data_IF_314017764583
#
_entry.id   IF_314017764583
#
_cell.length_a   1.000
_cell.length_b   1.000
_cell.length_c   1.000
_cell.angle_alpha   90.00
_cell.angle_beta   90.00
_cell.angle_gamma   90.00
#
_symmetry.space_group_name_H-M   'P 1'
#
loop_
_entity.id
_entity.type
_entity.pdbx_description
1 polymer ?
#
# COMPACT_ATOMS: atom_id res chain seq x y z
N UNK A 1 -2.01 -35.24 -26.50
CA UNK A 1 -1.58 -33.75 -26.87
C UNK A 1 -1.80 -33.32 -25.11
N UNK A 2 -0.93 -32.36 -24.48
CA UNK A 2 -0.61 -32.37 -23.05
C UNK A 2 -1.17 -30.78 -23.35
N UNK A 3 -2.19 -30.74 -22.36
CA UNK A 3 -2.67 -29.35 -22.37
C UNK A 3 -1.84 -28.25 -21.08
N UNK A 4 -0.55 -28.07 -21.46
CA UNK A 4 -0.19 -27.26 -20.31
C UNK A 4 -1.40 -26.21 -19.55
N UNK A 5 -1.85 -26.44 -18.68
CA UNK A 5 -2.84 -25.67 -17.91
C UNK A 5 -1.68 -24.82 -17.26
N UNK A 6 -1.21 -23.69 -17.97
CA UNK A 6 -0.67 -22.84 -16.87
C UNK A 6 -1.92 -22.02 -16.26
N UNK A 7 -1.46 -22.55 -14.72
CA UNK A 7 -2.45 -21.81 -13.90
C UNK A 7 -1.78 -20.54 -13.66
N UNK A 8 -2.31 -19.63 -14.12
CA UNK A 8 -2.27 -18.24 -14.10
C UNK A 8 -2.73 -18.16 -12.42
N UNK A 9 -1.97 -18.34 -11.60
CA UNK A 9 -1.90 -17.69 -10.54
C UNK A 9 -1.67 -16.15 -10.67
N UNK A 10 -3.00 -15.63 -10.20
CA UNK A 10 -2.79 -14.51 -10.03
C UNK A 10 -2.42 -13.68 -8.74
N UNK A 11 -1.08 -13.91 -9.27
CA UNK A 11 0.10 -13.38 -8.49
C UNK A 11 0.28 -11.71 -8.65
N UNK A 12 -0.06 -11.58 -7.25
CA UNK A 12 -0.16 -10.14 -6.56
C UNK A 12 1.37 -9.18 -7.23
N UNK A 13 0.85 -8.43 -7.67
CA UNK A 13 2.36 -7.55 -7.47
C UNK A 13 3.94 -7.75 -7.06
N UNK A 14 4.94 -8.39 -7.81
CA UNK A 14 6.16 -8.95 -7.56
C UNK A 14 6.55 -7.70 -6.28
N UNK A 15 6.77 -7.59 -4.85
CA UNK A 15 6.55 -6.55 -3.61
C UNK A 15 8.31 -6.48 -4.08
N UNK A 16 8.74 -7.16 -4.32
CA UNK A 16 11.15 -7.08 -4.72
C UNK A 16 11.03 -6.20 -5.36
N UNK A 17 10.01 -6.11 -6.79
CA UNK A 17 10.62 -5.78 -7.83
C UNK A 17 10.09 -4.37 -7.33
N UNK A 18 8.69 -3.78 -6.94
CA UNK A 18 8.61 -2.64 -6.31
C UNK A 18 9.75 -1.83 -5.16
N UNK A 19 10.75 -2.68 -4.81
CA UNK A 19 11.68 -2.22 -4.47
C UNK A 19 11.17 -2.68 -2.48
N UNK A 20 9.68 -3.43 -2.28
CA UNK A 20 9.42 -3.73 -1.14
C UNK A 20 9.62 -4.55 -0.16
N UNK A 21 10.45 -5.08 0.61
CA UNK A 21 11.28 -5.65 1.64
C UNK A 21 9.62 -6.84 2.02
N UNK A 22 8.31 -6.27 2.31
CA UNK A 22 7.62 -7.06 2.54
C UNK A 22 6.22 -6.29 2.46
N UNK A 23 4.96 -6.96 2.46
CA UNK A 23 3.73 -6.84 2.25
C UNK A 23 3.57 -5.16 3.65
N UNK A 24 3.97 -5.56 4.93
CA UNK A 24 3.85 -4.32 5.95
C UNK A 24 4.55 -3.37 5.42
N UNK A 25 5.75 -2.76 4.69
CA UNK A 25 6.22 -1.98 4.29
C UNK A 25 4.89 -1.14 3.18
N UNK A 26 4.58 -1.88 2.63
CA UNK A 26 3.96 -1.21 1.74
C UNK A 26 2.53 -0.40 2.50
N UNK A 27 2.30 -1.18 3.67
CA UNK A 27 0.61 -0.50 4.72
C UNK A 27 1.62 0.64 5.17
N UNK A 28 3.11 0.10 5.66
CA UNK A 28 3.12 1.66 6.61
C UNK A 28 3.38 2.71 5.47
N UNK A 29 4.18 2.82 4.60
CA UNK A 29 4.12 4.05 3.34
C UNK A 29 3.16 4.43 3.48
N UNK A 30 2.28 4.12 3.24
CA UNK A 30 0.06 4.17 2.96
C UNK A 30 -0.39 4.86 4.35
N UNK A 31 0.32 4.23 5.48
CA UNK A 31 -0.37 4.17 6.26
C UNK A 31 0.26 6.37 6.98
N UNK A 32 1.46 6.31 6.58
CA UNK A 32 1.89 7.97 6.95
C UNK A 32 1.44 8.78 6.13
N UNK A 33 1.10 8.37 5.33
CA UNK A 33 -0.17 9.82 4.48
C UNK A 33 -1.19 10.74 5.14
N UNK A 34 -1.25 11.60 5.17
CA UNK A 34 -2.69 12.31 5.43
C UNK A 34 -3.19 12.95 4.07
N UNK A 35 -4.01 12.51 3.96
CA UNK A 35 -5.35 13.34 2.58
C UNK A 35 -5.86 14.19 3.55
N UNK A 36 -6.37 15.19 2.58
CA UNK A 36 -6.67 16.35 2.79
C UNK A 36 -6.43 16.54 4.71
N UNK A 37 -5.02 16.55 5.22
CA UNK A 37 -5.27 16.88 6.18
C UNK A 37 -5.13 16.11 7.50
N UNK A 38 -6.15 14.84 7.01
CA UNK A 38 -6.74 13.75 8.00
C UNK A 38 -5.99 12.17 7.79
N UNK A 39 -5.27 11.97 9.01
CA UNK A 39 -4.97 10.80 9.21
C UNK A 39 -5.49 9.75 8.12
N UNK A 40 -5.19 8.64 7.55
CA UNK A 40 -5.78 7.55 6.92
C UNK A 40 -6.33 6.37 8.27
N UNK A 41 -5.61 5.92 9.58
CA UNK A 41 -5.85 5.68 10.19
C UNK A 41 -6.19 6.59 11.04
N UNK A 42 -7.63 6.46 11.70
CA UNK A 42 -8.12 7.04 12.83
C UNK A 42 -8.31 6.35 13.89
N UNK A 43 -8.30 5.30 14.01
CA UNK A 43 -8.30 4.11 15.70
C UNK A 43 -6.54 4.34 15.36
N UNK A 44 -6.32 4.44 16.96
CA UNK A 44 -5.11 4.48 17.71
C UNK A 44 -4.59 2.96 17.64
N UNK A 45 -5.51 2.15 18.40
CA UNK A 45 -5.32 0.80 17.95
C UNK A 45 -5.04 -0.16 17.22
N UNK A 46 -5.16 0.87 16.05
CA UNK A 46 -4.98 0.03 14.90
C UNK A 46 -3.43 0.41 14.08
N UNK A 47 -3.08 1.92 15.00
CA UNK A 47 -1.61 1.97 14.57
C UNK A 47 -1.04 0.87 15.18
N UNK A 48 -1.40 0.24 16.44
CA UNK A 48 -0.25 -0.95 17.28
C UNK A 48 -0.97 -2.28 16.59
N UNK A 49 -2.26 -2.43 16.27
CA UNK A 49 -2.21 -3.87 15.69
C UNK A 49 -1.72 -4.11 14.19
N UNK A 50 -0.72 -4.58 13.70
CA UNK A 50 -0.50 -4.90 12.16
C UNK A 50 -1.59 -5.55 11.18
N UNK A 51 -2.75 -5.93 12.24
CA UNK A 51 -3.65 -6.44 11.04
C UNK A 51 -4.92 -5.01 10.31
N UNK A 52 -5.21 -4.72 11.48
CA UNK A 52 -6.00 -3.42 11.68
C UNK A 52 -5.48 -2.47 11.08
N UNK A 53 -4.37 -2.33 11.30
CA UNK A 53 -3.56 -1.50 10.16
C UNK A 53 -3.45 -1.89 8.85
N UNK A 54 -3.56 -2.68 8.48
CA UNK A 54 -3.78 -3.04 6.69
C UNK A 54 -5.39 -2.91 6.65
N UNK A 55 -5.65 -3.40 7.25
CA UNK A 55 -7.31 -3.78 6.93
C UNK A 55 -7.78 -2.04 6.66
N UNK A 56 -7.01 -1.07 7.86
CA UNK A 56 -7.48 0.38 7.68
C UNK A 56 -7.05 1.05 6.89
N UNK A 57 -5.63 0.72 6.15
CA UNK A 57 -5.52 1.30 4.85
C UNK A 57 -6.41 0.78 3.66
N UNK A 58 -6.28 -0.42 3.85
CA UNK A 58 -7.11 -1.36 2.74
C UNK A 58 -8.17 -0.66 2.83
N UNK A 59 -9.24 -0.46 3.40
CA UNK A 59 -10.93 -0.11 3.79
C UNK A 59 -10.53 2.04 3.22
N UNK A 60 -9.72 2.65 3.81
CA UNK A 60 -9.87 3.66 3.23
C UNK A 60 -9.50 4.31 1.86
N UNK A 61 -8.12 3.59 1.05
CA UNK A 61 -7.91 3.57 -0.29
C UNK A 61 -9.58 3.02 -0.87
N UNK A 62 -9.66 2.13 -0.50
CA UNK A 62 -11.06 1.41 -1.35
C UNK A 62 -12.26 2.36 -1.05
N UNK A 63 -12.37 3.01 -0.28
CA UNK A 63 -13.73 4.00 -0.15
C UNK A 63 -13.36 4.75 -0.35
N UNK A 64 -12.70 5.47 -0.52
CA UNK A 64 -12.09 6.71 -0.51
C UNK A 64 -11.76 6.96 -1.73
N UNK A 65 -11.18 5.94 -2.63
CA UNK A 65 -10.51 6.33 -4.25
C UNK A 65 -10.48 5.54 -4.72
N UNK A 66 -11.62 4.25 -4.48
CA UNK A 66 -12.08 2.75 -5.68
C UNK A 66 -10.86 2.41 -5.99
N UNK A 67 -9.89 2.32 -4.64
CA UNK A 67 -8.70 1.71 -5.18
C UNK A 67 -8.49 -0.17 -4.56
N UNK A 68 -8.11 -1.05 -5.55
CA UNK A 68 -7.75 -2.31 -5.56
C UNK A 68 -6.91 -2.72 -4.83
N UNK A 69 -6.86 -3.82 -3.61
CA UNK A 69 -5.93 -4.38 -2.94
C UNK A 69 -4.73 -4.68 -3.62
N UNK A 70 -4.76 -5.05 -5.40
CA UNK A 70 -3.56 -5.48 -5.79
C UNK A 70 -2.69 -3.93 -6.83
N UNK A 71 -3.75 -2.97 -7.00
CA UNK A 71 -3.00 -1.47 -6.61
C UNK A 71 -2.75 -1.02 -5.83
N UNK A 72 -2.63 -0.77 -4.65
CA UNK A 72 -1.93 -0.49 -3.15
C UNK A 72 -0.23 -0.80 -3.14
N UNK A 73 0.31 -1.72 -4.08
CA UNK A 73 1.98 -2.01 -4.02
C UNK A 73 2.14 -0.99 -4.66
N UNK A 74 1.73 -0.83 -6.37
CA UNK A 74 2.35 0.42 -7.27
C UNK A 74 2.26 1.40 -6.91
N UNK A 75 0.93 2.00 -6.36
CA UNK A 75 0.71 3.30 -5.10
C UNK A 75 2.37 3.50 -4.22
N UNK A 76 1.90 2.40 -3.05
CA UNK A 76 3.01 2.84 -2.27
C UNK A 76 4.74 2.91 -2.91
N UNK A 77 4.27 1.97 -3.90
CA UNK A 77 5.80 2.39 -4.69
C UNK A 77 6.31 3.71 -5.40
N UNK A 78 5.16 4.43 -5.67
CA UNK A 78 5.78 5.67 -6.31
C UNK A 78 6.21 7.05 -5.06
N UNK A 79 5.29 6.77 -4.10
CA UNK A 79 5.03 7.54 -3.37
C UNK A 79 6.53 7.09 -2.45
N UNK A 80 6.55 6.16 -2.58
CA UNK A 80 7.91 5.36 -1.70
C UNK A 80 9.50 6.51 -2.77
N UNK A 81 9.36 6.25 -3.82
CA UNK A 81 10.20 7.37 -4.69
C UNK A 81 10.07 8.81 -5.03
N UNK A 82 8.94 9.35 -4.24
CA UNK A 82 8.76 10.53 -4.35
C UNK A 82 9.34 10.97 -2.43
N UNK A 83 9.27 9.75 -1.88
CA UNK A 83 9.97 10.50 -0.69
C UNK A 83 11.43 10.13 -0.71
N UNK A 84 12.08 9.27 -1.53
CA UNK A 84 13.19 9.40 -1.84
C UNK A 84 14.16 10.34 -2.58
N UNK A 85 13.20 10.82 -3.02
CA UNK A 85 13.71 11.96 -4.01
C UNK A 85 13.55 13.52 -3.44
N UNK A 86 12.88 13.17 -2.64
CA UNK A 86 12.79 14.54 -1.55
C UNK A 86 12.02 15.52 -2.38
N UNK A 87 10.61 14.93 -3.19
CA UNK A 87 9.96 16.10 -3.55
C UNK A 87 8.40 15.73 -3.44
N UNK A 88 8.43 15.39 -1.81
CA UNK A 88 7.45 15.40 -1.04
C UNK A 88 7.93 16.43 0.22
N UNK A 89 7.77 17.35 0.15
CA UNK A 89 8.04 18.62 0.70
C UNK A 89 7.04 18.29 2.16
N UNK A 90 7.76 17.21 3.18
CA UNK A 90 7.05 17.31 4.81
C UNK A 90 6.96 18.33 5.73
N UNK A 91 7.85 19.71 5.09
CA UNK A 91 7.39 20.54 6.02
C UNK A 91 7.94 21.86 5.47
N UNK A 92 6.78 22.56 5.57
CA UNK A 92 7.09 24.27 6.18
C UNK A 92 5.90 24.02 7.23
#
# INVERSE_FOLDING_TARGET
MPVNQNTTTKSGPNLAALGFKSPMEVIDILALLKVDGEPIIKDDRAILDPKLKAQAVLEYFHTKFNITPNDIPYLASLIKQDLKSGKLNWRK
#
